data_IF_646426462486
#
_entry.id   IF_646426462486
#
_cell.length_a   1.000
_cell.length_b   1.000
_cell.length_c   1.000
_cell.angle_alpha   90.00
_cell.angle_beta   90.00
_cell.angle_gamma   90.00
#
_symmetry.space_group_name_H-M   'P 1'
#
loop_
_entity.id
_entity.type
_entity.pdbx_description
1 polymer ?
#
# COMPACT_ATOMS: atom_id res chain seq x y z
N UNK A 1 -1.92 -4.34 -14.48
CA UNK A 1 -0.69 -4.75 -13.14
C UNK A 1 -0.04 -5.78 -13.49
N UNK A 2 1.21 -5.36 -14.34
CA UNK A 2 2.17 -6.86 -14.90
C UNK A 2 3.38 -6.36 -14.13
N UNK A 3 3.54 -5.80 -13.36
CA UNK A 3 4.86 -5.83 -12.23
C UNK A 3 4.41 -5.44 -11.02
N UNK A 4 4.42 -5.82 -10.21
CA UNK A 4 4.74 -5.95 -8.61
C UNK A 4 5.71 -6.15 -7.76
N UNK A 5 5.76 -4.92 -6.68
CA UNK A 5 6.55 -4.87 -6.13
C UNK A 5 6.39 -5.61 -4.60
N UNK A 6 7.00 -6.27 -3.82
CA UNK A 6 7.06 -6.95 -2.98
C UNK A 6 8.29 -5.95 -1.99
N UNK A 7 7.95 -6.08 -0.88
CA UNK A 7 9.36 -5.38 -0.19
C UNK A 7 9.27 -6.68 0.80
N UNK A 8 10.33 -7.27 1.21
CA UNK A 8 9.80 -8.25 2.50
C UNK A 8 11.44 -8.04 3.04
N UNK A 9 10.58 -8.30 4.47
CA UNK A 9 11.95 -8.80 5.70
C UNK A 9 11.57 -10.46 6.18
N UNK A 10 11.37 -11.09 5.48
CA UNK A 10 11.13 -12.22 5.81
C UNK A 10 10.10 -12.62 7.33
N UNK A 11 9.00 -11.91 7.27
CA UNK A 11 8.06 -12.02 8.18
C UNK A 11 6.42 -12.34 8.20
N UNK A 12 6.26 -13.15 8.76
CA UNK A 12 4.53 -13.11 8.33
C UNK A 12 3.92 -12.05 7.31
N UNK A 13 3.51 -11.15 8.02
CA UNK A 13 3.36 -10.09 7.05
C UNK A 13 3.85 -9.92 6.18
N UNK A 14 5.42 -9.97 5.39
CA UNK A 14 5.34 -9.76 4.35
C UNK A 14 5.29 -10.82 3.35
N UNK A 15 5.03 -12.27 4.19
CA UNK A 15 4.79 -13.57 3.16
C UNK A 15 3.04 -13.25 3.03
N UNK A 16 2.23 -12.74 3.81
CA UNK A 16 0.29 -12.68 3.35
C UNK A 16 1.01 -11.66 2.36
N UNK A 17 1.66 -10.65 2.09
CA UNK A 17 1.60 -9.35 0.85
C UNK A 17 2.75 -10.44 -0.30
N UNK A 18 3.33 -11.14 -0.12
CA UNK A 18 3.89 -12.09 -1.15
C UNK A 18 2.80 -13.07 -1.76
N UNK A 19 1.81 -13.58 -0.47
CA UNK A 19 0.72 -14.32 -1.25
C UNK A 19 -0.58 -13.91 -2.21
N UNK A 20 -0.80 -12.69 -1.50
CA UNK A 20 -1.63 -11.67 -2.30
C UNK A 20 -1.30 -10.79 -3.37
N UNK A 21 0.23 -10.81 -3.98
CA UNK A 21 0.99 -10.86 -4.86
C UNK A 21 1.15 -11.72 -5.83
N UNK A 22 1.24 -12.95 -5.67
CA UNK A 22 1.36 -14.06 -6.49
C UNK A 22 -0.07 -14.14 -7.01
N UNK A 23 -0.88 -14.16 -6.33
CA UNK A 23 -2.50 -14.20 -6.75
C UNK A 23 -2.92 -13.06 -8.10
N UNK A 24 -2.28 -11.51 -7.64
CA UNK A 24 -2.56 -10.63 -8.53
C UNK A 24 -1.93 -10.83 -9.27
N UNK A 25 -0.27 -11.53 -9.53
CA UNK A 25 0.88 -11.81 -10.68
C UNK A 25 0.06 -12.74 -11.59
N UNK A 26 -0.33 -13.83 -10.89
CA UNK A 26 -1.01 -14.98 -11.98
C UNK A 26 -2.73 -14.50 -12.55
N UNK A 27 -3.23 -13.87 -12.11
CA UNK A 27 -4.50 -13.05 -12.35
C UNK A 27 -3.99 -12.52 -14.12
N UNK A 28 -3.16 -11.48 -13.56
CA UNK A 28 -2.88 -10.79 -14.63
C UNK A 28 -1.48 -10.98 -15.43
N UNK A 29 -1.10 -12.36 -15.96
CA UNK A 29 0.37 -12.88 -16.25
C UNK A 29 1.27 -11.26 -16.04
N UNK A 30 1.62 -11.45 -15.33
CA UNK A 30 2.76 -10.67 -14.36
C UNK A 30 3.94 -11.22 -13.51
N UNK A 31 4.68 -10.44 -13.20
CA UNK A 31 5.83 -10.63 -12.81
C UNK A 31 6.01 -10.07 -11.48
N UNK A 32 6.70 -10.89 -10.58
CA UNK A 32 6.54 -9.93 -9.18
C UNK A 32 8.17 -9.82 -8.89
N UNK A 33 8.61 -8.13 -8.32
CA UNK A 33 10.16 -7.75 -7.81
C UNK A 33 9.62 -8.05 -6.39
N UNK A 34 10.45 -9.15 -5.83
CA UNK A 34 10.88 -9.40 -4.75
C UNK A 34 11.92 -8.54 -3.92
N UNK A 35 11.20 -7.55 -3.23
CA UNK A 35 12.85 -6.82 -2.73
C UNK A 35 13.27 -6.72 -1.57
N UNK A 36 14.53 -7.16 -0.89
CA UNK A 36 14.73 -7.25 0.29
C UNK A 36 15.80 -6.20 0.94
N UNK A 37 15.78 -5.31 1.92
CA UNK A 37 16.40 -4.03 2.09
C UNK A 37 17.72 -4.44 3.34
N UNK A 38 18.96 -4.59 2.70
CA UNK A 38 19.69 -5.15 4.07
C UNK A 38 20.45 -3.98 4.20
N UNK A 39 20.06 -2.78 5.99
CA UNK A 39 20.27 -2.13 6.68
C UNK A 39 21.61 -2.65 7.26
N UNK A 40 23.12 -2.26 6.58
CA UNK A 40 24.04 -2.42 7.37
C UNK A 40 24.38 -1.57 8.73
N UNK A 41 24.91 -1.82 9.60
CA UNK A 41 24.87 -1.43 10.72
C UNK A 41 26.41 -0.27 10.42
N UNK A 42 25.89 1.18 10.73
CA UNK A 42 26.96 2.08 10.50
C UNK A 42 27.88 1.48 11.91
N UNK A 43 28.97 1.54 11.37
CA UNK A 43 29.73 1.77 11.74
C UNK A 43 30.59 2.71 12.45
N UNK A 44 29.70 3.40 13.38
CA UNK A 44 30.23 4.98 13.60
C UNK A 44 29.35 5.60 14.35
N UNK A 45 28.78 5.72 15.86
CA UNK A 45 28.38 6.51 16.67
C UNK A 45 29.00 6.03 18.47
N UNK A 46 30.30 5.98 17.94
CA UNK A 46 31.32 5.69 19.18
C UNK A 46 32.13 7.08 19.41
N UNK A 47 31.77 7.80 20.17
CA UNK A 47 32.23 8.95 20.54
C UNK A 47 33.88 8.59 20.93
N UNK A 48 34.64 9.17 20.27
CA UNK A 48 35.94 9.24 19.80
C UNK A 48 36.50 9.78 18.60
N UNK A 49 37.04 11.12 18.78
CA UNK A 49 37.91 12.05 17.80
C UNK A 49 39.16 11.06 18.11
N UNK A 50 39.44 10.14 16.63
CA UNK A 50 40.59 9.89 15.84
C UNK A 50 40.74 9.37 14.65
N UNK A 51 40.94 10.09 13.76
CA UNK A 51 41.62 10.24 12.86
C UNK A 51 42.10 9.17 11.76
N UNK A 52 41.04 8.47 11.18
CA UNK A 52 41.48 7.04 10.29
C UNK A 52 40.51 7.08 9.52
N UNK A 53 41.11 7.88 7.90
CA UNK A 53 40.69 7.67 6.82
C UNK A 53 40.34 6.19 6.27
N UNK A 54 39.47 5.63 6.12
CA UNK A 54 39.34 4.72 5.62
C UNK A 54 37.78 3.90 6.80
N UNK A 55 36.78 4.41 6.17
CA UNK A 55 35.70 2.98 6.68
C UNK A 55 35.82 1.95 5.73
N UNK A 56 36.24 1.05 6.51
CA UNK A 56 36.54 -0.25 5.60
C UNK A 56 35.23 -0.99 6.65
N UNK A 57 34.43 -0.83 5.38
CA UNK A 57 33.18 -1.95 5.45
C UNK A 57 34.03 -3.35 5.79
N UNK A 58 33.42 -3.70 6.64
CA UNK A 58 33.54 -5.57 6.97
C UNK A 58 33.24 -6.13 5.81
N UNK A 59 33.61 -6.11 4.74
CA UNK A 59 33.48 -7.27 3.73
C UNK A 59 33.14 -8.51 4.05
N UNK A 60 33.56 -9.08 4.94
CA UNK A 60 33.38 -10.61 5.16
C UNK A 60 31.90 -10.71 6.25
N UNK A 61 31.28 -9.28 7.02
CA UNK A 61 30.29 -9.51 7.51
C UNK A 61 29.03 -9.59 6.45
N UNK A 62 29.61 -8.28 5.34
CA UNK A 62 28.10 -8.65 3.99
C UNK A 62 28.38 -9.54 3.25
N UNK A 63 29.31 -9.83 3.27
CA UNK A 63 29.23 -11.46 2.80
C UNK A 63 28.12 -12.34 3.25
N UNK A 64 28.60 -12.12 4.65
CA UNK A 64 27.55 -13.62 5.66
C UNK A 64 26.09 -12.96 5.65
N UNK A 65 25.61 -11.86 5.50
CA UNK A 65 24.83 -10.77 5.78
C UNK A 65 24.07 -11.59 3.96
N UNK A 66 24.47 -10.76 3.09
CA UNK A 66 23.83 -11.49 1.72
C UNK A 66 24.03 -12.98 1.51
N UNK A 67 24.79 -14.14 1.90
CA UNK A 67 24.65 -15.53 2.07
C UNK A 67 23.24 -15.81 2.88
N UNK A 68 23.25 -15.69 3.82
CA UNK A 68 22.07 -15.75 4.78
C UNK A 68 20.63 -14.77 3.99
N UNK A 69 21.08 -13.74 3.18
CA UNK A 69 19.23 -13.37 2.41
C UNK A 69 19.55 -14.43 1.39
N UNK A 70 19.91 -14.80 0.56
CA UNK A 70 20.19 -15.67 -0.24
C UNK A 70 19.34 -16.95 0.20
N UNK A 71 19.72 -17.64 1.11
CA UNK A 71 19.33 -18.94 1.88
C UNK A 71 17.47 -18.76 2.20
N UNK A 72 17.36 -17.17 2.40
CA UNK A 72 16.03 -16.62 2.78
C UNK A 72 15.39 -16.65 1.62
N UNK A 73 15.67 -16.13 0.49
CA UNK A 73 14.90 -16.23 -0.86
C UNK A 73 14.77 -17.14 -1.42
N UNK A 74 15.72 -18.26 -0.90
CA UNK A 74 15.90 -19.90 -1.61
C UNK A 74 14.26 -20.45 -1.22
N UNK A 75 14.13 -20.19 0.10
CA UNK A 75 12.92 -21.07 1.15
C UNK A 75 12.03 -20.49 0.39
N UNK A 76 11.83 -18.72 0.42
CA UNK A 76 10.35 -18.30 0.12
C UNK A 76 9.94 -18.59 -1.87
N UNK A 77 11.40 -18.78 -2.16
CA UNK A 77 11.22 -19.23 -4.07
C UNK A 77 10.47 -20.37 -4.09
N UNK A 78 10.98 -21.57 -2.99
CA UNK A 78 10.53 -22.81 -3.35
C UNK A 78 8.88 -22.91 -3.20
N UNK A 79 7.88 -21.83 -2.63
CA UNK A 79 7.05 -21.96 -2.40
C UNK A 79 6.14 -22.49 -3.15
N UNK A 80 4.98 -23.33 -3.25
CA UNK A 80 3.99 -23.74 -3.80
C UNK A 80 2.91 -22.23 -4.76
N UNK A 81 3.18 -21.63 -3.96
CA UNK A 81 1.72 -20.52 -4.29
C UNK A 81 2.99 -19.62 -4.99
N UNK A 82 4.48 -19.96 -5.44
CA UNK A 82 5.04 -19.19 -6.56
C UNK A 82 4.63 -19.66 -7.69
N UNK A 83 4.58 -20.84 -7.71
CA UNK A 83 5.09 -21.53 -8.86
C UNK A 83 3.91 -21.47 -10.35
N UNK A 84 4.66 -21.23 -11.42
CA UNK A 84 4.49 -20.49 -13.04
C UNK A 84 4.92 -18.82 -12.22
N UNK A 85 5.35 -18.54 -11.64
CA UNK A 85 5.07 -17.13 -11.65
C UNK A 85 6.51 -16.64 -11.35
N UNK A 86 7.46 -15.29 -12.94
CA UNK A 86 8.70 -15.12 -12.58
C UNK A 86 8.42 -13.97 -11.31
N UNK A 87 9.87 -14.20 -10.50
CA UNK A 87 9.80 -13.73 -9.54
C UNK A 87 11.23 -12.94 -9.59
N UNK A 88 11.41 -12.07 -9.77
CA UNK A 88 12.85 -11.29 -9.57
C UNK A 88 13.27 -10.73 -8.47
N UNK A 89 14.40 -11.23 -8.10
CA UNK A 89 15.02 -10.70 -6.58
C UNK A 89 15.49 -10.14 -6.45
N UNK A 90 15.85 -9.25 -5.54
CA UNK A 90 16.75 -7.89 -5.13
C UNK A 90 17.24 -7.83 -3.85
N UNK A 91 18.32 -7.59 -3.93
CA UNK A 91 18.72 -6.91 -2.40
C UNK A 91 19.42 -5.54 -2.90
N UNK A 92 19.04 -4.87 -1.72
CA UNK A 92 19.55 -3.30 -1.64
C UNK A 92 20.68 -2.82 -0.21
N UNK A 93 21.20 -1.89 -0.33
CA UNK A 93 21.76 -1.37 0.38
C UNK A 93 21.32 -0.29 0.99
N UNK A 94 20.22 0.15 1.27
CA UNK A 94 20.06 1.15 1.06
C UNK A 94 18.67 1.06 2.81
N UNK A 95 18.11 2.66 3.47
CA UNK A 95 16.85 2.46 3.80
C UNK A 95 15.84 2.17 2.97
N UNK A 96 15.19 1.09 3.88
CA UNK A 96 13.86 0.72 3.13
C UNK A 96 12.97 1.61 2.27
N UNK A 97 12.53 2.09 2.97
CA UNK A 97 11.67 3.77 2.19
C UNK A 97 12.55 4.28 1.10
N UNK A 98 13.51 4.63 0.78
CA UNK A 98 14.18 5.08 -0.12
C UNK A 98 14.31 3.95 -0.99
N UNK A 99 14.92 2.79 -1.12
CA UNK A 99 15.37 1.97 -2.09
C UNK A 99 13.86 0.93 -2.44
N UNK A 100 12.56 1.09 -1.72
CA UNK A 100 11.37 1.00 -2.04
C UNK A 100 10.90 1.66 -3.49
N UNK A 101 10.92 3.11 -3.02
CA UNK A 101 10.62 4.14 -3.90
C UNK A 101 11.31 3.97 -4.95
N UNK A 102 12.85 4.08 -4.72
CA UNK A 102 13.74 4.08 -6.34
C UNK A 102 13.73 3.07 -6.98
N UNK A 103 12.98 1.76 -6.14
CA UNK A 103 13.42 0.22 -7.20
C UNK A 103 11.82 0.02 -7.96
N UNK A 104 10.85 0.82 -7.16
CA UNK A 104 9.76 1.11 -7.67
C UNK A 104 9.66 2.19 -9.55
N UNK A 105 10.58 3.53 -9.50
CA UNK A 105 10.99 3.76 -10.20
C UNK A 105 11.81 3.50 -11.66
N UNK A 106 12.44 2.59 -11.07
CA UNK A 106 13.67 2.11 -12.20
C UNK A 106 13.21 0.75 -13.16
N UNK A 107 12.19 0.49 -11.97
CA UNK A 107 11.53 -1.19 -12.63
C UNK A 107 10.07 -0.74 -13.56
N UNK A 108 9.50 0.49 -13.00
CA UNK A 108 8.53 0.98 -13.57
C UNK A 108 7.14 -0.08 -13.01
N UNK A 109 7.65 -0.25 -11.83
CA UNK A 109 6.16 -0.83 -11.37
C UNK A 109 4.98 -0.50 -10.87
N UNK A 110 3.84 -1.49 -11.05
CA UNK A 110 2.48 -1.19 -11.11
C UNK A 110 1.87 -0.85 -9.69
N UNK A 111 2.58 -1.60 -9.06
CA UNK A 111 1.60 -1.64 -7.80
C UNK A 111 2.52 -2.30 -6.80
N UNK A 112 2.68 -1.71 -5.34
CA UNK A 112 3.32 -2.40 -4.67
C UNK A 112 2.58 -2.87 -3.53
N UNK A 113 2.91 -4.04 -2.90
CA UNK A 113 2.08 -4.82 -2.09
C UNK A 113 2.79 -5.16 -0.79
N UNK A 114 2.50 -4.78 -0.09
CA UNK A 114 3.11 -4.42 1.43
C UNK A 114 2.59 -5.57 2.78
N UNK A 115 3.07 -6.34 3.29
CA UNK A 115 2.27 -6.24 4.75
C UNK A 115 2.17 -5.09 5.56
N UNK A 116 1.72 -4.74 6.62
CA UNK A 116 1.02 -3.72 7.52
C UNK A 116 2.47 -3.79 8.39
N UNK A 117 2.96 -4.96 9.03
CA UNK A 117 4.29 -4.78 9.88
C UNK A 117 5.46 -5.44 9.25
N UNK A 118 6.54 -5.47 10.38
CA UNK A 118 7.71 -5.88 9.64
C UNK A 118 7.99 -6.85 10.97
N UNK A 119 9.38 -7.07 10.64
CA UNK A 119 9.66 -8.50 11.75
C UNK A 119 10.19 -7.89 13.43
N UNK A 120 10.31 -6.31 13.40
CA UNK A 120 10.19 -5.93 14.58
C UNK A 120 8.80 -5.73 15.80
N UNK A 121 7.87 -6.22 15.02
CA UNK A 121 6.42 -6.54 15.41
C UNK A 121 5.95 -6.22 16.93
N UNK A 122 6.55 -4.37 17.02
CA UNK A 122 5.71 -3.83 18.14
C UNK A 122 4.34 -2.95 17.82
N UNK A 123 3.34 -4.13 18.82
CA UNK A 123 2.07 -4.06 18.63
C UNK A 123 1.71 -4.10 17.70
N UNK A 124 0.25 -4.40 17.72
CA UNK A 124 -0.70 -4.92 17.19
C UNK A 124 -1.61 -3.87 16.28
N UNK A 125 -1.54 -2.79 17.05
CA UNK A 125 -2.71 -1.37 16.80
C UNK A 125 -1.71 -0.48 15.60
N UNK A 126 -0.59 -0.55 15.33
CA UNK A 126 0.01 0.15 14.57
C UNK A 126 0.87 -0.03 13.33
N UNK A 127 0.68 0.53 12.03
CA UNK A 127 1.72 -0.36 10.87
C UNK A 127 2.58 0.17 10.90
N UNK A 128 3.93 -0.44 10.28
CA UNK A 128 5.11 -0.31 10.32
C UNK A 128 5.92 0.86 9.64
N UNK A 129 6.51 1.65 10.56
CA UNK A 129 6.83 3.08 9.50
C UNK A 129 7.44 2.88 8.45
N UNK A 130 8.43 1.73 8.06
CA UNK A 130 8.45 1.66 6.40
C UNK A 130 6.81 1.88 5.42
N UNK A 131 5.99 0.86 6.03
CA UNK A 131 4.97 0.64 5.40
C UNK A 131 3.85 1.86 5.56
N UNK A 132 4.17 2.69 6.39
CA UNK A 132 3.23 4.30 6.75
C UNK A 132 3.91 5.34 5.76
N UNK A 133 5.55 5.65 5.43
CA UNK A 133 6.20 6.19 4.83
C UNK A 133 5.43 5.68 3.16
N UNK A 134 5.85 4.32 2.78
CA UNK A 134 5.42 4.04 1.64
C UNK A 134 4.08 4.31 1.30
N UNK A 135 3.08 4.26 1.90
CA UNK A 135 1.86 4.75 1.78
C UNK A 135 1.89 6.42 1.50
N UNK A 136 2.38 7.15 2.18
CA UNK A 136 1.78 8.05 2.45
C UNK A 136 2.50 9.03 1.17
N UNK A 137 3.39 8.60 0.65
CA UNK A 137 4.55 8.96 -0.68
C UNK A 137 4.63 8.42 -1.74
N UNK A 138 4.53 7.07 -1.81
CA UNK A 138 4.36 6.01 -3.15
C UNK A 138 3.55 6.72 -3.93
N UNK A 139 4.37 7.16 -5.36
CA UNK A 139 3.86 7.74 -6.49
C UNK A 139 2.68 6.48 -7.19
N UNK A 140 2.66 5.29 -7.15
CA UNK A 140 2.30 3.99 -7.64
C UNK A 140 1.38 3.76 -6.67
N UNK A 141 -0.07 3.21 -6.79
CA UNK A 141 -0.61 2.22 -6.25
C UNK A 141 0.28 1.73 -4.95
N UNK A 142 -0.77 1.63 -3.54
CA UNK A 142 0.06 1.16 -2.67
C UNK A 142 -1.17 -0.41 -1.62
N UNK A 143 -1.31 -1.18 -2.15
CA UNK A 143 -1.81 -2.52 -1.05
C UNK A 143 -1.25 -3.06 -0.22
N UNK A 144 -1.71 -2.86 0.80
CA UNK A 144 -1.45 -3.07 2.35
C UNK A 144 -2.48 -4.44 2.80
N UNK A 145 -1.79 -5.25 2.96
CA UNK A 145 -2.53 -6.69 3.49
C UNK A 145 -1.91 -6.88 5.30
N UNK A 146 -2.91 -7.21 5.92
CA UNK A 146 -3.42 -6.93 7.36
C UNK A 146 -2.92 -7.86 7.76
N UNK A 147 -3.51 -9.81 7.39
CA UNK A 147 -3.98 -10.63 7.96
C UNK A 147 -3.68 -11.64 6.59
N UNK A 148 -3.26 -12.75 7.08
CA UNK A 148 -3.51 -13.92 5.92
C UNK A 148 -4.76 -14.11 5.05
N UNK A 149 -5.09 -14.02 3.76
CA UNK A 149 -6.15 -14.19 3.39
C UNK A 149 -5.89 -15.66 1.67
N UNK A 150 -6.34 -16.75 2.64
CA UNK A 150 -6.18 -17.36 1.77
C UNK A 150 -6.75 -17.45 0.02
N UNK A 151 -7.42 -16.38 0.04
CA UNK A 151 -8.10 -16.16 -1.39
C UNK A 151 -8.21 -14.61 -1.94
N UNK A 152 -7.48 -13.58 -2.13
CA UNK A 152 -7.40 -12.26 -2.60
C UNK A 152 -8.71 -12.18 -3.70
N UNK A 153 -9.64 -11.93 -3.56
CA UNK A 153 -10.33 -11.88 -4.71
C UNK A 153 -11.91 -11.09 -4.08
N UNK A 154 -11.12 -9.15 -4.05
CA UNK A 154 -12.01 -8.19 -3.62
C UNK A 154 -13.00 -8.14 -4.71
N UNK A 155 -14.83 -8.45 -4.23
CA UNK A 155 -15.62 -7.98 -4.66
C UNK A 155 -16.64 -6.58 -4.46
N UNK A 156 -16.19 -6.63 -3.28
CA UNK A 156 -16.97 -5.03 -3.13
C UNK A 156 -15.68 -3.99 -2.70
N UNK A 157 -15.73 -3.11 -3.78
CA UNK A 157 -14.25 -2.48 -3.40
C UNK A 157 -14.78 -0.95 -2.72
N UNK A 158 -14.67 -0.63 -1.15
CA UNK A 158 -15.27 0.65 -0.68
C UNK A 158 -14.30 1.71 -1.85
N UNK A 159 -14.29 3.19 -2.74
CA UNK A 159 -13.44 3.98 -2.55
C UNK A 159 -13.54 5.15 -2.01
N UNK A 160 -13.36 5.52 -0.29
CA UNK A 160 -13.72 7.22 -0.03
C UNK A 160 -13.35 8.42 -0.23
N UNK A 161 -13.72 9.20 -0.61
CA UNK A 161 -13.25 10.78 -0.89
C UNK A 161 -14.19 11.71 -0.84
N UNK A 162 -13.73 12.73 -0.89
CA UNK A 162 -14.34 14.32 -0.93
C UNK A 162 -14.69 14.53 -2.46
N UNK A 163 -14.34 13.71 -3.65
CA UNK A 163 -14.73 13.91 -5.06
C UNK A 163 -13.96 15.65 -5.31
N UNK A 164 -12.96 15.87 -4.94
CA UNK A 164 -12.75 17.56 -5.33
C UNK A 164 -11.70 16.59 -6.25
N UNK A 165 -11.24 18.35 -7.44
CA UNK A 165 -11.03 18.03 -8.79
C UNK A 165 -9.53 17.60 -8.91
N UNK A 166 -8.83 17.39 -7.37
CA UNK A 166 -7.60 16.95 -7.65
C UNK A 166 -7.77 15.38 -7.65
N UNK A 167 -8.55 14.79 -7.69
CA UNK A 167 -8.58 12.99 -7.07
C UNK A 167 -9.02 12.73 -8.94
N UNK A 168 -9.38 13.64 -9.87
CA UNK A 168 -9.69 13.42 -11.00
C UNK A 168 -8.58 12.26 -11.68
N UNK A 169 -7.62 12.69 -11.68
CA UNK A 169 -6.55 12.09 -12.44
C UNK A 169 -5.90 10.51 -11.32
N UNK A 170 -5.56 10.69 -10.15
CA UNK A 170 -5.85 9.10 -9.63
C UNK A 170 -6.79 8.32 -9.50
N UNK A 171 -7.59 9.06 -9.60
CA UNK A 171 -8.82 7.98 -9.94
C UNK A 171 -9.05 7.20 -10.83
N UNK A 172 -7.99 7.27 -12.30
CA UNK A 172 -8.11 6.70 -13.23
C UNK A 172 -7.26 5.55 -12.80
N UNK A 173 -6.41 5.36 -11.76
CA UNK A 173 -5.77 3.87 -11.14
C UNK A 173 -6.80 3.49 -10.42
N UNK A 174 -7.40 4.05 -9.75
CA UNK A 174 -9.20 3.17 -8.77
C UNK A 174 -9.39 2.55 -9.37
N UNK A 175 -10.23 3.23 -10.99
CA UNK A 175 -10.69 2.52 -12.03
C UNK A 175 -10.14 1.25 -12.97
N UNK A 176 -8.67 1.73 -12.51
CA UNK A 176 -7.76 0.48 -13.57
C UNK A 176 -7.51 -0.88 -12.49
N UNK A 177 -7.42 -0.62 -11.39
CA UNK A 177 -7.53 -1.63 -9.86
C UNK A 177 -9.03 -1.98 -10.15
N UNK A 178 -9.85 -1.62 -9.95
CA UNK A 178 -11.30 -2.15 -9.89
C UNK A 178 -11.39 -2.83 -11.09
N UNK A 179 -11.44 -2.60 -12.01
CA UNK A 179 -10.89 -3.48 -13.66
C UNK A 179 -10.77 -4.77 -13.65
N UNK A 180 -9.03 -4.35 -12.94
CA UNK A 180 -8.40 -5.65 -12.72
C UNK A 180 -8.79 -6.66 -12.32
N UNK A 181 -9.89 -6.45 -10.91
CA UNK A 181 -9.92 -7.63 -9.78
C UNK A 181 -11.61 -7.55 -10.63
N UNK A 182 -12.46 -7.17 -11.46
CA UNK A 182 -13.78 -7.15 -11.85
C UNK A 182 -14.46 -7.03 -10.82
N UNK A 183 -14.53 -6.05 -10.22
CA UNK A 183 -14.53 -5.62 -8.26
C UNK A 183 -16.21 -4.70 -8.68
N UNK A 184 -17.29 -4.51 -7.56
CA UNK A 184 -18.10 -3.73 -7.67
C UNK A 184 -17.63 -2.43 -6.76
N UNK A 185 -17.57 -1.34 -7.14
CA UNK A 185 -16.91 -0.14 -7.01
C UNK A 185 -18.46 0.58 -6.65
N UNK A 186 -18.02 1.07 -4.92
CA UNK A 186 -18.88 1.74 -4.36
C UNK A 186 -18.12 3.39 -3.64
N UNK A 187 -18.56 3.71 -4.42
CA UNK A 187 -17.84 5.06 -3.93
C UNK A 187 -18.81 5.89 -3.04
N UNK A 188 -17.78 6.48 -1.88
CA UNK A 188 -18.52 6.98 -0.65
C UNK A 188 -18.21 7.95 -0.12
N UNK A 189 -18.68 8.94 0.52
CA UNK A 189 -18.60 10.65 0.62
C UNK A 189 -19.00 10.27 2.04
N UNK A 190 -18.16 10.46 2.58
CA UNK A 190 -18.48 10.40 4.34
C UNK A 190 -18.87 12.10 4.95
N UNK A 191 -20.06 12.20 5.41
CA UNK A 191 -20.20 13.15 5.44
C UNK A 191 -20.20 13.88 6.84
N UNK A 192 -19.16 14.79 7.67
CA UNK A 192 -19.57 14.81 9.38
C UNK A 192 -19.81 15.95 9.33
N UNK A 193 -20.19 16.68 10.71
CA UNK A 193 -20.38 17.47 11.47
C UNK A 193 -19.54 18.71 10.66
N UNK A 194 -18.57 18.61 10.84
CA UNK A 194 -17.15 19.40 10.75
C UNK A 194 -17.18 19.47 9.05
N UNK A 195 -17.70 19.16 8.24
CA UNK A 195 -18.03 19.20 6.94
C UNK A 195 -19.34 18.45 6.19
N UNK A 196 -20.27 19.06 6.47
CA UNK A 196 -21.21 18.84 6.54
C UNK A 196 -21.87 19.30 5.46
N UNK A 197 -22.98 18.57 4.34
CA UNK A 197 -23.38 18.65 3.00
C UNK A 197 -24.89 18.40 3.21
N UNK A 198 -25.55 19.01 2.95
CA UNK A 198 -26.70 18.55 2.32
C UNK A 198 -26.79 17.20 1.62
N UNK A 199 -27.91 15.81 1.49
CA UNK A 199 -28.22 15.08 0.82
C UNK A 199 -28.39 15.11 -0.96
N UNK A 200 -28.51 16.25 -1.21
CA UNK A 200 -29.03 16.37 -2.61
C UNK A 200 -27.59 16.88 -2.68
N UNK A 201 -26.44 17.73 -2.03
CA UNK A 201 -25.56 18.43 -2.46
C UNK A 201 -24.51 17.48 -2.61
N UNK A 202 -24.06 16.34 -1.73
CA UNK A 202 -23.58 15.15 -1.62
C UNK A 202 -23.48 14.16 -2.32
N UNK A 203 -24.70 13.84 -2.98
CA UNK A 203 -25.22 13.35 -3.80
C UNK A 203 -24.70 13.52 -5.06
N UNK A 204 -25.10 15.21 -5.45
CA UNK A 204 -24.77 15.43 -6.74
C UNK A 204 -23.11 15.64 -6.73
N UNK A 205 -22.37 15.99 -6.02
CA UNK A 205 -20.90 15.98 -6.11
C UNK A 205 -20.11 14.50 -6.16
N UNK A 206 -20.54 13.26 -5.89
CA UNK A 206 -20.13 12.04 -6.15
C UNK A 206 -20.75 11.71 -7.50
N UNK A 207 -22.15 12.07 -8.50
CA UNK A 207 -22.81 11.89 -9.63
C UNK A 207 -21.75 12.98 -10.56
N UNK A 208 -21.44 14.30 -10.42
CA UNK A 208 -20.95 14.91 -11.50
C UNK A 208 -19.16 14.50 -11.68
N UNK A 209 -18.72 13.84 -10.53
CA UNK A 209 -17.50 13.40 -10.29
C UNK A 209 -17.73 11.98 -11.45
N UNK A 210 -18.28 11.49 -10.67
CA UNK A 210 -18.39 10.02 -11.75
C UNK A 210 -18.38 10.20 -13.31
N UNK A 211 -19.65 10.84 -13.43
CA UNK A 211 -19.89 11.60 -14.93
C UNK A 211 -18.53 12.08 -15.35
N UNK A 212 -17.83 13.01 -14.76
CA UNK A 212 -16.16 13.39 -15.14
C UNK A 212 -15.20 12.67 -15.34
N UNK A 213 -15.82 11.57 -14.73
CA UNK A 213 -14.45 10.51 -14.54
C UNK A 213 -14.13 9.49 -15.96
N UNK A 214 -15.87 9.51 -16.86
CA UNK A 214 -16.29 8.36 -17.55
C UNK A 214 -16.87 7.02 -17.26
N UNK A 215 -17.57 6.66 -15.51
CA UNK A 215 -17.80 6.40 -15.02
C UNK A 215 -18.81 5.56 -15.87
N UNK A 216 -19.42 4.68 -16.53
CA UNK A 216 -20.81 4.16 -17.25
C UNK A 216 -21.13 3.19 -16.68
N UNK A 217 -20.21 2.33 -15.45
CA UNK A 217 -21.38 0.93 -15.43
C UNK A 217 -20.42 0.36 -14.38
N UNK A 218 -20.73 -0.40 -13.33
CA UNK A 218 -20.14 -0.99 -11.97
C UNK A 218 -19.76 -0.59 -11.00
N UNK A 219 -20.49 0.77 -10.54
CA UNK A 219 -20.04 1.46 -9.22
C UNK A 219 -21.86 1.82 -9.09
N UNK A 220 -21.47 2.04 -7.47
CA UNK A 220 -22.74 2.83 -6.78
C UNK A 220 -22.48 3.84 -5.81
N UNK A 221 -22.84 4.80 -5.63
CA UNK A 221 -22.83 6.09 -5.12
C UNK A 221 -23.79 5.83 -3.34
N UNK A 222 -22.38 6.18 -2.68
CA UNK A 222 -23.30 6.48 -1.36
C UNK A 222 -22.54 7.50 -0.63
N UNK A 223 -24.07 8.65 -0.20
CA UNK A 223 -23.55 9.10 1.15
C UNK A 223 -23.80 8.78 2.46
N UNK A 224 -22.73 8.07 3.79
CA UNK A 224 -23.00 8.15 4.80
C UNK A 224 -22.14 9.47 6.32
N UNK A 225 -23.10 8.96 7.17
CA UNK A 225 -23.10 10.44 8.06
C UNK A 225 -22.07 9.34 9.23
N UNK A 226 -21.46 10.18 9.66
CA UNK A 226 -20.64 9.83 10.64
C UNK A 226 -19.84 10.88 11.78
N UNK A 227 -19.16 10.48 12.77
CA UNK A 227 -18.75 11.70 13.59
C UNK A 227 -17.37 12.59 12.88
N UNK A 228 -16.23 11.29 12.49
CA UNK A 228 -15.54 11.64 11.58
C UNK A 228 -15.02 10.54 10.56
N UNK A 229 -14.39 11.02 9.73
CA UNK A 229 -14.17 10.20 8.26
C UNK A 229 -13.71 8.86 8.31
N UNK A 230 -12.79 8.62 9.32
CA UNK A 230 -12.30 7.28 9.62
C UNK A 230 -13.12 6.45 9.86
N UNK A 231 -14.12 6.90 11.19
CA UNK A 231 -14.97 5.83 11.76
C UNK A 231 -15.82 5.75 10.52
N UNK A 232 -16.92 6.43 10.12
CA UNK A 232 -17.47 6.64 8.71
C UNK A 232 -16.56 5.31 7.46
N UNK A 233 -15.48 5.87 7.24
CA UNK A 233 -15.06 4.83 6.35
C UNK A 233 -15.44 3.28 6.60
N UNK A 234 -14.61 2.61 7.78
CA UNK A 234 -14.72 1.59 8.55
C UNK A 234 -16.14 1.07 9.28
N UNK A 235 -16.98 1.88 9.70
CA UNK A 235 -18.49 1.85 9.56
C UNK A 235 -19.58 1.28 8.33
N UNK A 236 -18.93 1.93 7.54
CA UNK A 236 -19.60 1.98 5.99
C UNK A 236 -18.83 0.70 5.24
N UNK A 237 -17.45 0.39 5.62
CA UNK A 237 -17.15 -0.80 4.75
C UNK A 237 -17.57 -2.41 5.54
N UNK A 238 -17.68 -2.21 6.77
CA UNK A 238 -18.39 -2.96 7.85
C UNK A 238 -20.34 -3.34 6.95
N UNK A 239 -20.79 -2.18 7.08
CA UNK A 239 -22.24 -2.28 6.71
C UNK A 239 -21.91 -2.97 5.34
N UNK A 240 -21.69 -2.81 4.44
CA UNK A 240 -21.46 -3.67 3.15
C UNK A 240 -20.75 -4.51 2.84
N UNK A 241 -20.04 -5.41 4.13
CA UNK A 241 -19.06 -6.42 3.87
C UNK A 241 -18.06 -6.34 2.89
N UNK A 242 -17.59 -5.04 2.69
CA UNK A 242 -16.33 -4.97 2.09
C UNK A 242 -15.27 -5.87 2.12
N UNK A 243 -14.32 -5.97 1.05
CA UNK A 243 -13.54 -6.65 1.18
C UNK A 243 -12.09 -5.94 1.04
N UNK A 244 -11.74 -4.52 0.12
CA UNK A 244 -11.27 -3.61 -0.13
C UNK A 244 -11.73 -2.46 0.18
N UNK A 245 -10.50 -1.74 0.65
CA UNK A 245 -11.13 -0.44 1.22
C UNK A 245 -9.62 0.41 0.34
N UNK A 246 -10.14 1.66 -0.22
CA UNK A 246 -9.35 2.48 -1.44
C UNK A 246 -10.03 4.14 -0.89
N UNK A 247 -8.60 4.85 -1.10
CA UNK A 247 -8.40 5.79 -0.80
C UNK A 247 -7.43 6.58 -1.32
N UNK A 248 -7.26 7.97 -1.72
CA UNK A 248 -6.27 8.87 -2.14
C UNK A 248 -5.79 9.47 -0.89
N UNK A 249 -4.43 9.99 -1.11
CA UNK A 249 -3.11 10.31 -0.21
C UNK A 249 -2.59 11.40 -1.12
N UNK A 250 -2.93 12.35 0.01
CA UNK A 250 -1.70 13.70 -0.53
C UNK A 250 -0.31 13.53 0.47
N UNK A 251 0.47 13.66 -0.32
CA UNK A 251 1.71 13.64 -0.12
C UNK A 251 2.00 14.84 0.91
N UNK A 252 3.36 14.85 1.10
CA UNK A 252 4.28 16.07 2.03
C UNK A 252 3.36 17.36 1.52
N UNK A 253 3.19 17.71 0.78
CA UNK A 253 2.71 19.02 0.56
C UNK A 253 0.84 19.71 0.02
N UNK A 254 -0.13 18.35 0.39
CA UNK A 254 -1.38 18.68 0.26
C UNK A 254 -1.75 19.78 1.56
N UNK A 255 -2.53 20.62 0.72
CA UNK A 255 -3.21 21.42 1.34
C UNK A 255 -4.31 20.86 2.39
N UNK A 256 -4.03 21.69 3.89
CA UNK A 256 -4.92 20.46 4.52
C UNK A 256 -6.54 21.13 4.66
N UNK A 257 -7.52 20.02 3.70
CA UNK A 257 -8.81 20.56 4.34
C UNK A 257 -9.56 18.66 4.64
N UNK A 258 -9.53 18.03 3.82
CA UNK A 258 -9.75 16.30 4.32
C UNK A 258 -9.18 15.33 4.48
N UNK A 259 -7.70 15.27 4.30
CA UNK A 259 -6.97 14.00 4.63
C UNK A 259 -5.69 14.75 5.03
N UNK A 260 -5.55 15.19 6.40
CA UNK A 260 -4.51 15.52 6.82
C UNK A 260 -3.64 14.02 7.07
N UNK A 261 -2.44 13.80 6.92
CA UNK A 261 -1.74 12.36 6.78
C UNK A 261 -1.95 11.31 7.55
N UNK A 262 -3.20 11.79 9.05
CA UNK A 262 -3.29 11.20 9.72
C UNK A 262 -4.68 10.24 9.40
N UNK A 263 -5.47 10.45 8.34
CA UNK A 263 -6.89 9.85 7.95
C UNK A 263 -6.07 8.43 7.34
N UNK A 264 -5.48 8.69 6.50
CA UNK A 264 -4.77 7.37 5.82
C UNK A 264 -4.04 6.62 6.54
N UNK A 265 -3.35 7.14 7.37
CA UNK A 265 -2.36 6.24 8.57
C UNK A 265 -3.27 5.70 9.40
N UNK A 266 -4.34 6.55 10.16
CA UNK A 266 -5.08 5.95 10.89
C UNK A 266 -6.20 5.01 10.55
N UNK A 267 -6.54 4.54 9.71
CA UNK A 267 -7.13 4.17 8.62
C UNK A 267 -6.53 3.08 8.23
N UNK A 268 -5.26 2.98 7.36
CA UNK A 268 -3.94 2.14 7.55
C UNK A 268 -4.21 1.19 8.85
N UNK A 269 -4.33 1.70 9.81
CA UNK A 269 -3.93 1.29 11.30
C UNK A 269 -5.04 0.50 11.83
N UNK A 270 -6.11 0.98 11.65
CA UNK A 270 -7.33 0.41 12.45
C UNK A 270 -8.04 -0.14 11.51
N UNK A 271 -8.28 -0.31 9.73
CA UNK A 271 -8.67 -1.22 9.08
C UNK A 271 -8.42 -2.71 9.67
N UNK A 272 -9.23 -3.81 9.63
CA UNK A 272 -9.36 -5.31 9.09
C UNK A 272 -8.82 -5.81 8.01
N UNK A 273 -9.19 -4.86 6.82
CA UNK A 273 -9.32 -5.50 5.54
C UNK A 273 -7.80 -4.75 5.14
N UNK A 274 -7.51 -5.55 3.73
CA UNK A 274 -6.42 -4.65 3.23
C UNK A 274 -6.93 -3.23 2.80
N UNK A 275 -6.17 -2.37 2.25
CA UNK A 275 -6.32 -0.75 2.15
C UNK A 275 -5.36 -0.84 0.66
N UNK A 276 -6.09 0.03 -0.02
CA UNK A 276 -5.35 0.24 -1.08
C UNK A 276 -5.13 1.76 -1.60
N UNK A 277 -4.14 2.42 -1.62
CA UNK A 277 -3.74 3.77 -1.60
C UNK A 277 -3.54 4.41 -2.64
N UNK A 278 -3.63 5.58 -3.27
CA UNK A 278 -3.57 6.33 -4.32
C UNK A 278 -2.98 7.78 -4.37
N UNK A 279 -2.34 7.98 -4.89
CA UNK A 279 -1.84 9.25 -4.76
C UNK A 279 -1.81 10.44 -5.52
N UNK A 280 -2.40 11.19 -4.98
CA UNK A 280 -3.19 12.82 -5.38
C UNK A 280 -1.67 13.56 -6.17
#
# INVERSE_FOLDING_TARGET
MKRILVPTDFSDHAEYALKVAAQIARKNNGEIYLLHMLELPHVGDGIGESNAVGSSTNVPEVMFFMEKTRERFNEVLSAPYLEGITVVEAIQFERAFEGIIEHSKKHNIDLVVMGSHGASGFREMFIGSNTEKVVRTSDIPVLVIKKEDGQFNPQNFVFASDFSSEIKKPFQNVVKFANAFDTNLHLVYINTPNDFKSTHAAEKLIHDFAASANLTNGYTTHVYNDINVEKGILHFANRINADLIGMCTHGRQGLAHFFNGSISEDLVNHAVRPVVTFRI
#
